data_IF_335909465229
#
_entry.id   IF_335909465229
#
_cell.length_a   1.000
_cell.length_b   1.000
_cell.length_c   1.000
_cell.angle_alpha   90.00
_cell.angle_beta   90.00
_cell.angle_gamma   90.00
#
_symmetry.space_group_name_H-M   'P 1'
#
loop_
_entity.id
_entity.type
_entity.pdbx_description
1 polymer ?
#
# COMPACT_ATOMS: atom_id res chain seq x y z
N UNK A 1 -10.28 -4.05 0.62
CA UNK A 1 -8.99 -4.72 -0.09
C UNK A 1 -8.54 -3.69 -0.49
N UNK A 2 -7.67 -2.90 -0.21
CA UNK A 2 -6.69 -2.51 -0.38
C UNK A 2 -5.15 -2.84 -0.86
N UNK A 3 -5.06 -2.44 -1.82
CA UNK A 3 -3.51 -2.77 -2.74
C UNK A 3 -2.53 -2.20 -2.86
N UNK A 4 -1.19 -2.10 -1.74
CA UNK A 4 -0.26 -0.88 -1.64
C UNK A 4 0.78 -1.57 -2.22
N UNK A 5 1.38 -0.80 -3.22
CA UNK A 5 2.69 -1.08 -3.74
C UNK A 5 3.68 0.16 -3.14
N UNK A 6 4.56 -0.62 -2.58
CA UNK A 6 5.67 -0.12 -2.21
C UNK A 6 6.56 0.02 -3.10
N UNK A 7 7.15 1.02 -3.34
CA UNK A 7 8.71 0.94 -4.31
C UNK A 7 10.03 0.50 -3.02
N UNK A 8 10.72 -0.03 -4.25
CA UNK A 8 12.24 -0.30 -3.38
C UNK A 8 13.33 0.89 -3.16
N UNK A 9 13.31 1.25 -4.43
CA UNK A 9 14.24 2.64 -4.65
C UNK A 9 13.81 4.01 -4.20
N UNK A 10 12.94 4.32 -3.99
CA UNK A 10 12.32 5.60 -3.27
C UNK A 10 11.55 5.28 -1.86
N UNK A 11 11.37 4.29 -1.64
CA UNK A 11 10.38 4.33 -0.68
C UNK A 11 9.20 4.46 -0.48
N UNK A 12 8.65 4.76 -1.14
CA UNK A 12 7.41 5.83 -1.72
C UNK A 12 6.01 4.85 -1.95
N UNK A 13 5.30 4.98 -1.33
CA UNK A 13 4.02 3.78 -1.30
C UNK A 13 2.66 4.53 -2.25
N UNK A 14 2.28 3.97 -3.31
CA UNK A 14 0.72 3.89 -3.76
C UNK A 14 -0.20 3.10 -3.19
N UNK A 15 -1.28 3.43 -2.76
CA UNK A 15 -2.09 2.30 -2.62
C UNK A 15 -3.85 2.68 -3.30
N UNK A 16 -4.02 1.49 -3.71
CA UNK A 16 -4.98 1.67 -4.82
C UNK A 16 -5.85 0.45 -4.20
N UNK A 17 -7.28 0.66 -4.46
CA UNK A 17 -8.59 -0.20 -4.40
C UNK A 17 -8.47 -1.30 -5.26
N UNK A 18 -8.75 -2.62 -4.82
CA UNK A 18 -8.47 -3.89 -5.69
C UNK A 18 -9.77 -3.52 -6.66
N UNK A 19 -10.76 -2.76 -6.60
CA UNK A 19 -12.29 -3.09 -7.77
C UNK A 19 -11.38 -1.94 -8.74
N UNK A 20 -10.44 -1.08 -8.09
CA UNK A 20 -9.95 -0.03 -9.50
C UNK A 20 -9.15 -0.51 -10.33
N UNK A 21 -8.43 -2.00 -9.49
CA UNK A 21 -7.66 -1.99 -10.07
C UNK A 21 -8.09 -3.38 -11.21
N UNK A 22 -9.02 -4.30 -10.55
CA UNK A 22 -9.65 -5.13 -11.09
C UNK A 22 -10.55 -4.21 -12.84
N UNK A 23 -10.26 -3.62 -13.15
CA UNK A 23 -10.92 -2.91 -14.29
C UNK A 23 -9.53 -2.86 -15.50
N UNK A 24 -8.34 -2.87 -14.84
CA UNK A 24 -7.06 -3.00 -16.09
C UNK A 24 -6.78 -4.78 -15.74
N UNK A 25 -7.26 -5.42 -14.88
CA UNK A 25 -6.30 -6.83 -14.75
C UNK A 25 -7.82 -7.95 -14.82
N UNK A 26 -8.90 -7.81 -14.56
CA UNK A 26 -9.88 -8.68 -14.56
C UNK A 26 -10.08 -8.83 -12.51
N UNK A 27 -11.22 -8.86 -12.77
CA UNK A 27 -11.61 -9.37 -11.18
C UNK A 27 -11.16 -10.80 -10.25
N UNK A 28 -10.30 -11.75 -11.01
CA UNK A 28 -9.71 -12.93 -10.40
C UNK A 28 -8.12 -12.52 -10.63
N UNK A 29 -7.29 -11.22 -11.14
CA UNK A 29 -5.95 -11.20 -11.06
C UNK A 29 -5.55 -11.15 -9.73
N UNK A 30 -4.27 -11.59 -9.53
CA UNK A 30 -3.49 -12.27 -8.20
C UNK A 30 -2.79 -10.67 -7.98
N UNK A 31 -3.24 -9.86 -7.25
CA UNK A 31 -2.54 -8.45 -6.79
C UNK A 31 -1.33 -8.46 -6.50
N UNK A 32 -0.17 -9.78 -6.29
CA UNK A 32 0.84 -9.52 -6.25
C UNK A 32 1.77 -9.77 -7.67
N UNK A 33 0.89 -10.15 -8.63
CA UNK A 33 1.20 -10.41 -10.21
C UNK A 33 1.01 -9.21 -10.92
N UNK A 34 0.55 -7.54 -9.95
CA UNK A 34 0.60 -6.32 -10.85
C UNK A 34 2.22 -5.73 -10.66
N UNK A 35 2.01 -5.00 -12.23
CA UNK A 35 3.27 -4.32 -12.54
C UNK A 35 3.26 -2.59 -12.19
N UNK A 36 3.73 -1.99 -11.09
CA UNK A 36 3.66 -0.64 -11.07
C UNK A 36 5.05 0.07 -11.07
N UNK A 37 4.90 0.91 -12.11
CA UNK A 37 6.06 1.93 -11.94
C UNK A 37 5.91 3.21 -11.28
N UNK A 38 6.99 3.36 -10.77
CA UNK A 38 6.73 5.08 -9.47
C UNK A 38 6.70 5.67 -10.42
N UNK A 39 5.79 6.35 -10.23
CA UNK A 39 6.05 7.47 -11.18
C UNK A 39 7.23 9.32 -10.43
N UNK A 40 7.37 8.60 -9.41
CA UNK A 40 8.34 10.08 -8.69
C UNK A 40 10.20 9.17 -9.29
N UNK A 41 10.52 7.96 -9.44
CA UNK A 41 11.90 7.38 -9.61
C UNK A 41 11.69 6.73 -10.83
N UNK A 42 10.71 6.52 -11.46
CA UNK A 42 10.54 5.70 -12.77
C UNK A 42 11.46 4.15 -12.18
N UNK A 43 11.40 3.40 -11.07
CA UNK A 43 11.78 2.49 -10.47
C UNK A 43 10.32 1.42 -11.09
N UNK A 44 10.59 0.38 -11.19
CA UNK A 44 9.82 -1.01 -11.46
C UNK A 44 10.17 -2.28 -10.49
N UNK A 45 10.89 -2.24 -9.01
CA UNK A 45 10.82 -2.69 -8.45
C UNK A 45 10.03 -2.10 -7.25
N UNK A 46 9.33 -3.37 -6.53
CA UNK A 46 8.27 -3.19 -5.81
C UNK A 46 7.95 -4.10 -5.20
N UNK A 47 7.60 -3.62 -3.51
CA UNK A 47 6.53 -4.99 -3.24
C UNK A 47 5.27 -4.95 -2.98
N UNK A 48 4.79 -5.31 -3.34
CA UNK A 48 3.03 -5.90 -3.27
C UNK A 48 2.40 -6.16 -1.82
N UNK A 49 1.85 -6.04 -1.06
CA UNK A 49 0.78 -5.78 -0.03
C UNK A 49 -0.41 -5.61 -0.09
N UNK A 50 -1.07 -6.76 0.32
CA UNK A 50 -2.56 -6.25 0.37
C UNK A 50 -2.97 -6.11 1.85
N UNK A 51 -3.86 -5.54 1.96
CA UNK A 51 -4.13 -4.85 3.05
C UNK A 51 -5.67 -4.65 3.74
N UNK A 52 -6.57 -5.88 4.00
CA UNK A 52 -8.13 -5.41 4.24
C UNK A 52 -8.08 -4.57 5.12
N UNK A 53 -8.86 -3.37 4.66
CA UNK A 53 -9.42 -2.55 4.94
C UNK A 53 -10.39 -2.87 6.13
N UNK A 54 -9.89 -2.84 7.35
CA UNK A 54 -10.91 -2.74 8.01
C UNK A 54 -11.42 -1.58 8.42
N UNK A 55 -12.30 -1.64 7.62
CA UNK A 55 -13.36 -0.72 8.35
C UNK A 55 -14.52 -0.94 9.59
N UNK A 56 -14.08 -1.22 10.62
CA UNK A 56 -13.96 -1.50 11.86
C UNK A 56 -13.88 0.06 12.58
N UNK A 57 -14.82 0.75 12.79
CA UNK A 57 -14.71 2.58 13.10
C UNK A 57 -14.19 2.13 14.87
N UNK A 58 -14.35 0.75 15.61
CA UNK A 58 -13.20 1.19 16.86
C UNK A 58 -12.05 0.10 16.92
N UNK A 59 -11.21 0.19 15.36
CA UNK A 59 -9.76 -0.20 15.82
C UNK A 59 -8.93 1.12 15.51
N UNK A 60 -8.74 1.44 17.00
CA UNK A 60 -7.79 2.27 17.50
C UNK A 60 -6.99 2.67 16.29
N UNK A 61 -7.08 3.94 15.91
CA UNK A 61 -6.12 4.65 15.34
C UNK A 61 -5.13 4.77 17.11
N UNK A 62 -3.87 4.37 16.82
CA UNK A 62 -2.54 4.09 17.82
C UNK A 62 -2.14 5.51 17.31
N UNK A 63 -2.95 6.75 17.69
CA UNK A 63 -2.24 7.92 18.17
C UNK A 63 -1.38 8.24 18.71
N UNK A 64 0.14 7.34 18.59
CA UNK A 64 1.27 7.23 19.11
C UNK A 64 2.18 8.81 19.25
N UNK A 65 2.33 9.46 20.14
CA UNK A 65 3.20 10.46 20.66
C UNK A 65 4.36 10.24 21.31
N UNK A 66 5.74 10.82 20.32
CA UNK A 66 6.52 9.96 21.24
C UNK A 66 7.15 11.12 22.89
N UNK A 67 7.74 10.39 23.82
CA UNK A 67 8.17 11.22 24.67
C UNK A 67 9.60 11.61 25.04
N UNK A 68 10.27 12.22 25.57
CA UNK A 68 11.34 12.87 25.58
C UNK A 68 12.12 11.76 26.68
N UNK A 69 13.01 10.83 26.17
CA UNK A 69 13.91 10.23 26.90
C UNK A 69 14.84 11.84 27.70
N UNK A 70 15.20 12.50 28.58
CA UNK A 70 16.07 12.43 29.04
C UNK A 70 17.30 11.66 29.97
N UNK A 71 18.83 12.43 29.31
CA UNK A 71 19.43 11.90 29.91
C UNK A 71 20.13 12.62 30.68
#
# INVERSE_FOLDING_TARGET
MVVVAACRPCGREGRFLARDLAQYKGWNASPWKLKFRCSACDGTEMKVTCELFDLDPRSVQVIWKPIEIKR
#
